data_IF_376894651095
#
_entry.id   IF_376894651095
#
_cell.length_a   1.000
_cell.length_b   1.000
_cell.length_c   1.000
_cell.angle_alpha   90.00
_cell.angle_beta   90.00
_cell.angle_gamma   90.00
#
_symmetry.space_group_name_H-M   'P 1'
#
loop_
_entity.id
_entity.type
_entity.pdbx_description
1 polymer ?
#
# COMPACT_ATOMS: atom_id res chain seq x y z
N UNK A 1 -8.10 6.54 -15.05
CA UNK A 1 -8.43 7.08 -13.80
C UNK A 1 -8.70 8.18 -13.69
N UNK A 2 -7.82 9.72 -14.29
CA UNK A 2 -7.69 10.91 -14.37
C UNK A 2 -8.59 11.06 -15.70
N UNK A 3 -8.52 10.17 -16.55
CA UNK A 3 -9.80 10.33 -17.80
C UNK A 3 -11.04 9.79 -17.59
N UNK A 4 -11.52 9.50 -16.40
CA UNK A 4 -12.96 8.92 -16.10
C UNK A 4 -13.37 10.25 -15.13
N UNK A 5 -12.37 11.28 -15.03
CA UNK A 5 -12.84 12.38 -14.23
C UNK A 5 -12.44 12.24 -12.78
N UNK A 6 -12.12 11.10 -12.14
CA UNK A 6 -11.43 10.83 -10.52
C UNK A 6 -10.11 11.15 -10.49
N UNK A 7 -10.66 12.19 -9.39
CA UNK A 7 -9.54 13.19 -9.08
C UNK A 7 -8.96 12.27 -7.22
N UNK A 8 -9.76 12.03 -6.75
CA UNK A 8 -9.54 11.65 -4.93
C UNK A 8 -9.72 10.36 -4.72
N UNK A 9 -8.74 9.86 -4.12
CA UNK A 9 -9.09 8.24 -3.47
C UNK A 9 -8.56 7.68 -2.46
N UNK A 10 -9.13 7.01 -1.67
CA UNK A 10 -8.91 6.21 -0.30
C UNK A 10 -8.04 5.20 -1.15
N UNK A 11 -6.95 5.10 -0.77
CA UNK A 11 -6.07 3.89 -1.59
C UNK A 11 -5.47 3.00 0.01
N UNK A 12 -6.23 1.44 -0.47
CA UNK A 12 -6.40 0.72 -0.02
C UNK A 12 -4.80 -0.35 -0.10
N UNK A 13 -3.44 0.16 0.56
CA UNK A 13 -1.89 0.10 0.29
C UNK A 13 -1.23 -0.12 1.40
N UNK A 14 -0.44 -1.23 1.64
CA UNK A 14 0.61 -0.94 2.76
C UNK A 14 1.87 -0.57 2.26
N UNK A 15 2.18 -0.43 0.81
CA UNK A 15 3.61 0.11 0.29
C UNK A 15 3.18 1.83 -0.21
N UNK A 16 4.13 2.77 0.82
CA UNK A 16 4.13 4.43 0.27
C UNK A 16 4.05 4.38 -0.90
N UNK A 17 4.93 3.21 -1.43
CA UNK A 17 5.75 3.84 -2.76
C UNK A 17 4.34 3.99 -4.15
N UNK A 18 3.26 3.34 -3.74
CA UNK A 18 2.24 3.41 -4.34
C UNK A 18 1.22 4.92 -4.51
N UNK A 19 1.74 5.40 -2.86
CA UNK A 19 0.89 6.41 -3.07
C UNK A 19 1.55 8.14 -3.68
N UNK A 20 2.93 7.64 -3.78
CA UNK A 20 3.64 8.43 -4.15
C UNK A 20 3.61 8.40 -5.64
N UNK A 21 3.49 7.32 -6.12
CA UNK A 21 3.40 6.85 -7.64
C UNK A 21 1.98 7.53 -8.01
N UNK A 22 0.84 7.35 -7.53
CA UNK A 22 -0.38 7.94 -7.89
C UNK A 22 -0.89 8.97 -7.90
N UNK A 23 0.10 9.58 -7.11
CA UNK A 23 -0.14 11.34 -6.58
C UNK A 23 0.83 11.83 -8.08
N UNK A 24 1.54 11.48 -8.84
CA UNK A 24 2.55 11.85 -9.82
C UNK A 24 1.78 11.79 -10.94
N UNK A 25 0.25 11.01 -10.90
CA UNK A 25 -0.22 11.26 -12.29
C UNK A 25 -1.57 11.96 -12.14
N UNK A 26 -1.71 12.92 -11.10
CA UNK A 26 -2.51 14.04 -10.37
C UNK A 26 -3.57 13.19 -9.85
N UNK A 27 -3.60 12.03 -9.35
CA UNK A 27 -4.62 11.66 -8.29
C UNK A 27 -4.57 11.87 -7.11
N UNK A 28 -5.18 12.71 -6.53
CA UNK A 28 -4.84 13.09 -4.51
C UNK A 28 -5.23 11.88 -4.10
N UNK A 29 -4.43 11.12 -2.45
CA UNK A 29 -4.69 10.08 -2.02
C UNK A 29 -5.01 10.85 -0.77
N UNK A 30 -5.92 10.93 -0.34
CA UNK A 30 -6.87 11.32 0.39
C UNK A 30 -6.68 10.99 2.15
N UNK A 31 -6.57 9.18 1.70
CA UNK A 31 -6.75 8.49 2.73
C UNK A 31 -6.17 7.63 2.69
N UNK A 32 -4.64 6.94 3.16
CA UNK A 32 -4.19 5.72 3.40
C UNK A 32 -5.05 4.61 4.17
N UNK A 33 -5.69 3.56 3.84
CA UNK A 33 -6.30 2.68 3.99
C UNK A 33 -5.85 1.10 4.23
N UNK A 34 -4.93 0.88 5.79
CA UNK A 34 -4.19 -0.05 5.51
C UNK A 34 -4.97 -1.70 5.07
N UNK A 35 -3.74 -2.51 4.62
CA UNK A 35 -4.25 -3.72 4.26
C UNK A 35 -3.57 -5.28 4.82
N UNK A 36 -3.89 -5.36 5.92
CA UNK A 36 -2.94 -5.96 6.88
C UNK A 36 -4.15 -7.02 6.93
N UNK A 37 -3.04 -8.67 7.32
CA UNK A 37 -3.65 -9.98 7.16
C UNK A 37 -2.58 -10.41 8.53
N UNK A 38 -3.21 -11.30 9.13
CA UNK A 38 -2.60 -12.36 10.13
C UNK A 38 -1.09 -12.99 9.08
N UNK A 39 0.03 -13.42 9.52
CA UNK A 39 0.62 -14.16 8.94
C UNK A 39 0.56 -15.64 8.70
N UNK A 40 0.17 -16.19 7.89
CA UNK A 40 0.67 -17.95 7.86
C UNK A 40 1.48 -18.44 7.76
N UNK A 41 1.96 -19.70 8.24
CA UNK A 41 3.38 -20.51 7.88
C UNK A 41 3.63 -19.66 6.36
N UNK A 42 2.74 -19.84 5.44
CA UNK A 42 3.24 -20.12 4.16
C UNK A 42 4.21 -18.50 3.81
N UNK A 43 3.20 -17.25 4.24
CA UNK A 43 3.47 -16.05 3.75
C UNK A 43 3.91 -15.30 4.66
N UNK A 44 4.68 -15.41 5.66
CA UNK A 44 5.74 -14.73 6.82
C UNK A 44 6.59 -14.69 6.10
N UNK A 45 7.44 -15.32 5.57
CA UNK A 45 8.55 -14.53 4.79
C UNK A 45 8.22 -14.05 3.74
N UNK A 46 7.72 -13.73 2.81
CA UNK A 46 6.77 -12.89 1.83
C UNK A 46 6.80 -11.53 2.51
N UNK A 47 5.70 -11.54 3.49
CA UNK A 47 5.33 -10.31 4.22
C UNK A 47 6.78 -9.94 5.59
N UNK A 48 7.57 -9.94 6.01
CA UNK A 48 9.02 -9.97 6.42
C UNK A 48 9.66 -9.08 5.23
N UNK A 49 10.07 -9.80 4.37
CA UNK A 49 10.50 -9.40 2.77
C UNK A 49 9.65 -7.79 2.59
N UNK A 50 8.91 -8.04 2.01
CA UNK A 50 7.67 -7.20 2.08
C UNK A 50 8.11 -5.64 3.08
N UNK A 51 8.10 -5.84 4.33
CA UNK A 51 8.54 -4.73 5.44
C UNK A 51 10.02 -4.68 5.56
N UNK A 52 10.99 -5.67 5.31
CA UNK A 52 11.62 -5.33 5.62
C UNK A 52 13.16 -4.64 4.53
N UNK A 53 12.98 -5.32 3.59
CA UNK A 53 13.49 -5.15 2.45
C UNK A 53 12.50 -3.77 1.13
N UNK A 54 11.40 -3.78 0.94
CA UNK A 54 10.68 -2.91 0.40
C UNK A 54 9.68 -1.97 0.75
N UNK A 55 9.78 -1.85 1.93
CA UNK A 55 9.39 -0.42 3.10
C UNK A 55 8.01 -0.29 2.19
N UNK A 56 7.59 -1.46 3.22
CA UNK A 56 6.03 -1.86 3.56
C UNK A 56 5.69 -1.19 4.63
N UNK A 57 4.71 -0.47 4.73
CA UNK A 57 4.42 -0.06 6.52
C UNK A 57 3.55 -1.64 6.74
N UNK A 58 3.78 -2.03 7.51
CA UNK A 58 3.07 -3.77 8.00
C UNK A 58 3.40 -3.80 9.71
N UNK A 59 2.32 -3.76 10.52
CA UNK A 59 2.46 -4.11 11.96
C UNK A 59 2.64 -6.03 12.00
N UNK A 60 1.55 -6.32 11.21
CA UNK A 60 1.05 -7.85 11.73
C UNK A 60 1.83 -8.75 11.57
N UNK A 61 3.51 -8.23 10.85
CA UNK A 61 4.21 -9.22 10.59
C UNK A 61 5.36 -10.44 11.41
N UNK A 62 4.95 -10.46 12.62
CA UNK A 62 5.69 -10.59 13.73
C UNK A 62 5.55 -12.23 14.02
#
# INVERSE_FOLDING_TARGET
LVDIGLKNIELMTNNPKKIVGLEGYGLEVVKRVPLEVEPTHSNRRYLKTKKEKLGHKLVKCN
#
